data_IF_927313971155
#
_entry.id   IF_927313971155
#
_cell.length_a   1.000
_cell.length_b   1.000
_cell.length_c   1.000
_cell.angle_alpha   90.00
_cell.angle_beta   90.00
_cell.angle_gamma   90.00
#
_symmetry.space_group_name_H-M   'P 1'
#
loop_
_entity.id
_entity.type
_entity.pdbx_description
1 polymer ?
#
# COMPACT_ATOMS: atom_id res chain seq x y z
N UNK A 1 -45.02 -6.66 14.17
CA UNK A 1 -43.93 -5.55 14.67
C UNK A 1 -42.48 -5.45 14.79
N UNK A 2 -41.74 -5.37 13.79
CA UNK A 2 -40.32 -5.90 14.44
C UNK A 2 -39.80 -4.67 14.69
N UNK A 3 -38.77 -4.59 15.71
CA UNK A 3 -37.64 -3.34 16.42
C UNK A 3 -36.79 -3.57 15.26
N UNK A 4 -36.68 -2.26 14.28
CA UNK A 4 -35.96 -1.81 13.86
C UNK A 4 -34.14 -2.01 14.07
N UNK A 5 -34.15 -3.21 13.26
CA UNK A 5 -32.44 -3.52 13.84
C UNK A 5 -31.29 -2.88 13.33
N UNK A 6 -31.13 -0.93 14.22
CA UNK A 6 -30.22 -0.55 13.84
C UNK A 6 -29.31 -0.74 14.38
N UNK A 7 -28.55 -2.13 13.24
CA UNK A 7 -27.55 -2.47 13.03
C UNK A 7 -26.93 -1.36 13.07
N UNK A 8 -25.59 -0.61 13.67
CA UNK A 8 -24.61 0.15 13.25
C UNK A 8 -24.52 -0.02 11.73
N UNK A 9 -24.37 0.95 10.62
CA UNK A 9 -23.56 1.02 9.51
C UNK A 9 -22.25 0.05 9.49
N UNK A 10 -21.81 -0.82 9.03
CA UNK A 10 -20.68 -1.13 9.40
C UNK A 10 -19.47 -0.46 8.85
N UNK A 11 -19.28 0.53 9.86
CA UNK A 11 -18.01 1.67 9.65
C UNK A 11 -17.08 0.99 9.09
N UNK A 12 -16.46 1.94 7.55
CA UNK A 12 -15.78 1.18 6.94
C UNK A 12 -14.54 0.90 8.00
N UNK A 13 -14.11 -0.44 7.83
CA UNK A 13 -12.66 -0.54 9.21
C UNK A 13 -11.60 0.13 8.35
N UNK A 14 -10.98 1.28 8.83
CA UNK A 14 -9.67 1.60 8.51
C UNK A 14 -8.42 1.02 9.35
N UNK A 15 -7.36 0.46 8.49
CA UNK A 15 -6.42 -0.25 9.31
C UNK A 15 -5.36 0.46 8.90
N UNK A 16 -4.50 0.08 9.82
CA UNK A 16 -2.51 0.55 9.74
C UNK A 16 -2.04 -0.74 8.58
N UNK A 17 -0.60 -0.21 8.43
CA UNK A 17 0.24 -1.81 7.60
C UNK A 17 0.13 -2.54 9.13
N UNK A 18 0.63 -1.99 10.07
CA UNK A 18 1.00 -3.07 11.22
C UNK A 18 -0.64 -3.83 11.60
N UNK A 19 -1.52 -3.46 11.42
CA UNK A 19 -3.37 -3.81 11.56
C UNK A 19 -3.38 -4.89 10.58
N UNK A 20 -3.31 -4.30 9.19
CA UNK A 20 -3.45 -5.07 7.98
C UNK A 20 -2.43 -6.12 7.99
N UNK A 21 -1.65 -6.03 8.21
CA UNK A 21 -0.51 -7.10 8.39
C UNK A 21 -0.45 -8.15 9.24
N UNK A 22 -1.08 -7.95 10.78
CA UNK A 22 -1.46 -8.88 11.47
C UNK A 22 -3.14 -9.78 11.44
N UNK A 23 -4.06 -9.13 10.44
CA UNK A 23 -5.27 -9.17 9.55
C UNK A 23 -4.83 -10.73 8.93
N UNK A 24 -4.20 -10.17 7.67
CA UNK A 24 -3.22 -11.20 6.70
C UNK A 24 -2.83 -12.21 7.10
N UNK A 25 -2.00 -12.05 8.27
CA UNK A 25 -0.77 -12.96 8.66
C UNK A 25 0.44 -12.69 7.92
N UNK A 26 0.44 -11.73 7.15
CA UNK A 26 1.90 -11.62 6.50
C UNK A 26 2.75 -10.54 7.06
N UNK A 27 3.88 -10.49 6.52
CA UNK A 27 4.88 -10.00 7.26
C UNK A 27 4.80 -8.21 6.80
N UNK A 28 4.80 -7.24 7.38
CA UNK A 28 4.80 -5.83 6.60
C UNK A 28 5.61 -5.40 5.09
N UNK A 29 6.75 -6.04 5.44
CA UNK A 29 7.59 -6.24 4.02
C UNK A 29 7.08 -7.07 2.60
N UNK A 30 6.29 -8.01 3.04
CA UNK A 30 5.07 -8.42 2.06
C UNK A 30 3.79 -7.52 1.77
N UNK A 31 3.71 -6.63 2.14
CA UNK A 31 2.55 -5.23 1.98
C UNK A 31 3.48 -4.42 1.28
N UNK A 32 4.32 -3.95 1.67
CA UNK A 32 5.33 -3.22 0.68
C UNK A 32 5.65 -3.40 -0.55
N UNK A 33 6.10 -4.98 -0.40
CA UNK A 33 6.52 -5.45 -2.19
C UNK A 33 5.20 -5.73 -2.48
N UNK A 34 3.73 -6.07 -1.93
CA UNK A 34 2.47 -5.57 -2.91
C UNK A 34 2.37 -4.41 -3.26
N UNK A 35 2.26 -3.66 -2.64
CA UNK A 35 2.36 -2.30 -2.96
C UNK A 35 3.32 -1.51 -3.92
N UNK A 36 4.36 -2.24 -4.04
CA UNK A 36 5.68 -1.94 -4.96
C UNK A 36 5.53 -2.65 -6.42
N UNK A 37 4.36 -3.70 -6.19
CA UNK A 37 3.51 -4.52 -7.64
C UNK A 37 2.52 -3.95 -8.02
N UNK A 38 1.94 -2.66 -7.67
CA UNK A 38 1.08 -2.49 -8.08
C UNK A 38 -0.16 -3.19 -7.77
N UNK A 39 -0.12 -4.25 -6.80
CA UNK A 39 -1.20 -4.96 -5.95
C UNK A 39 -1.82 -4.40 -5.08
N UNK A 40 -1.57 -3.12 -4.45
CA UNK A 40 -1.87 -2.60 -3.23
C UNK A 40 -2.27 -1.48 -3.92
N UNK A 41 -2.90 -0.68 -4.33
CA UNK A 41 -2.65 0.77 -5.06
C UNK A 41 -3.47 1.88 -4.76
N UNK A 42 -3.06 2.74 -4.40
CA UNK A 42 -2.54 4.11 -3.62
C UNK A 42 -4.44 4.63 -4.32
N UNK A 43 -5.19 5.03 -3.54
CA UNK A 43 -6.73 5.84 -4.20
C UNK A 43 -7.40 4.94 -4.07
N UNK A 44 -7.33 3.65 -4.04
CA UNK A 44 -8.21 1.85 -3.70
C UNK A 44 -8.18 1.27 -3.36
N UNK A 45 -7.13 0.94 -3.02
CA UNK A 45 -6.76 -0.29 -1.24
C UNK A 45 -6.76 0.95 -0.43
N UNK A 46 -5.37 1.49 -0.34
CA UNK A 46 -5.26 2.64 0.78
C UNK A 46 -5.06 4.11 0.51
N UNK A 47 -4.92 4.88 1.27
CA UNK A 47 -4.66 6.01 0.87
C UNK A 47 -3.55 6.74 1.99
N UNK A 48 -2.53 7.39 1.46
CA UNK A 48 -1.19 8.37 2.69
C UNK A 48 -1.76 9.54 3.02
N UNK A 49 -2.05 9.67 4.30
CA UNK A 49 -2.57 10.74 4.52
C UNK A 49 -1.25 11.15 6.00
N UNK A 50 -0.08 11.84 5.27
CA UNK A 50 0.75 12.45 5.61
C UNK A 50 1.91 11.80 5.46
N UNK A 51 2.42 11.15 6.52
CA UNK A 51 3.58 10.61 6.86
C UNK A 51 2.47 8.89 7.22
N UNK A 52 1.49 8.75 7.28
CA UNK A 52 0.72 7.16 7.48
C UNK A 52 -0.24 6.37 6.51
N UNK A 53 0.17 5.74 6.15
CA UNK A 53 -0.47 4.94 5.35
C UNK A 53 -1.70 4.41 6.10
N UNK A 54 -2.94 4.49 5.53
CA UNK A 54 -4.48 3.73 6.09
C UNK A 54 -4.69 3.14 4.32
N UNK A 55 -5.35 1.63 4.93
CA UNK A 55 -5.63 0.73 4.33
C UNK A 55 -7.74 0.84 4.21
N UNK A 56 -7.96 0.24 3.85
CA UNK A 56 -9.49 0.51 3.62
C UNK A 56 -10.29 -0.59 3.62
N UNK A 57 -10.29 -1.69 5.19
CA UNK A 57 -10.56 -2.97 5.13
C UNK A 57 -12.22 -3.52 4.25
N UNK A 58 -11.98 -4.41 3.10
CA UNK A 58 -12.95 -4.61 2.48
C UNK A 58 -13.31 -5.86 1.83
N UNK A 59 -13.91 -6.43 1.95
CA UNK A 59 -14.09 -7.96 0.78
C UNK A 59 -13.82 -7.68 -0.24
N UNK A 60 -13.64 -6.59 -1.04
CA UNK A 60 -12.94 -6.52 -2.60
C UNK A 60 -11.81 -6.08 -2.12
N UNK A 61 -10.51 -5.78 -1.56
CA UNK A 61 -9.61 -5.67 -0.86
C UNK A 61 -9.25 -7.14 -0.88
N UNK A 62 -9.82 -7.86 0.08
CA UNK A 62 -9.21 -9.36 0.49
C UNK A 62 -8.82 -9.73 -0.82
N UNK A 63 -10.41 -9.89 -1.52
CA UNK A 63 -10.44 -11.05 -3.02
C UNK A 63 -9.11 -10.07 -4.45
N UNK A 64 -9.10 -9.31 -4.28
CA UNK A 64 -8.44 -8.21 -5.06
C UNK A 64 -6.82 -8.78 -5.02
N UNK A 65 -6.49 -8.93 -3.55
CA UNK A 65 -5.22 -9.26 -3.21
C UNK A 65 -5.17 -11.11 -3.07
N UNK A 66 -6.17 -11.81 -2.97
CA UNK A 66 -6.15 -13.04 -3.33
C UNK A 66 -5.80 -13.32 -4.54
N UNK A 67 -6.79 -12.63 -5.54
CA UNK A 67 -7.10 -13.05 -6.96
C UNK A 67 -4.80 -12.26 -7.49
N UNK A 68 -4.68 -11.06 -6.95
CA UNK A 68 -3.92 -10.86 -7.21
C UNK A 68 -2.11 -11.50 -7.09
N UNK A 69 -2.10 -12.18 -5.71
CA UNK A 69 -1.29 -12.56 -5.47
C UNK A 69 -1.00 -14.14 -6.33
N UNK A 70 -2.38 -14.81 -6.87
CA UNK A 70 -1.31 -15.74 -7.66
C UNK A 70 -1.57 -15.92 -9.12
N UNK A 71 -1.83 -14.56 -9.65
CA UNK A 71 -1.91 -14.12 -11.06
C UNK A 71 -0.43 -13.44 -11.36
N UNK A 72 0.75 -13.13 -10.50
CA UNK A 72 1.94 -12.61 -10.68
C UNK A 72 3.07 -13.57 -10.05
N UNK A 73 2.89 -14.72 -9.24
CA UNK A 73 4.08 -15.43 -8.74
C UNK A 73 5.14 -16.08 -10.08
N UNK A 74 4.44 -15.80 -11.23
CA UNK A 74 5.04 -16.26 -12.56
C UNK A 74 6.26 -14.81 -13.19
N UNK A 75 6.40 -13.53 -12.49
CA UNK A 75 7.26 -12.83 -12.81
C UNK A 75 8.13 -12.23 -11.63
N UNK A 76 9.55 -13.03 -12.29
CA UNK A 76 10.89 -12.92 -11.36
C UNK A 76 10.80 -11.24 -10.96
N UNK A 77 11.21 -11.48 -9.30
CA UNK A 77 11.75 -10.52 -8.76
C UNK A 77 12.83 -9.31 -9.91
N UNK A 78 12.43 -8.53 -10.06
CA UNK A 78 13.27 -7.54 -10.60
C UNK A 78 14.41 -7.10 -9.36
N UNK A 79 15.36 -7.88 -9.45
CA UNK A 79 16.04 -7.04 -8.30
C UNK A 79 17.10 -6.08 -9.61
N UNK A 80 16.06 -4.98 -9.71
CA UNK A 80 17.30 -3.68 -10.55
C UNK A 80 17.57 -2.67 -9.32
N UNK A 81 18.91 -2.52 -9.55
CA UNK A 81 19.33 -1.43 -8.31
C UNK A 81 18.57 -0.47 -8.40
N UNK A 82 18.23 -0.42 -6.96
CA UNK A 82 17.21 0.69 -6.99
C UNK A 82 17.98 1.61 -7.23
N UNK A 83 17.72 2.92 -8.41
CA UNK A 83 18.50 3.96 -8.82
C UNK A 83 18.13 5.34 -8.05
N UNK A 84 18.66 5.67 -6.88
CA UNK A 84 18.59 6.48 -6.46
C UNK A 84 19.14 7.89 -7.11
N UNK A 85 17.84 8.66 -7.45
CA UNK A 85 17.71 9.94 -8.23
C UNK A 85 18.57 10.52 -9.12
N UNK A 86 18.68 11.21 -10.21
CA UNK A 86 18.77 12.34 -11.27
C UNK A 86 19.05 13.82 -10.26
N UNK A 87 20.31 14.32 -9.65
CA UNK A 87 20.09 15.24 -9.40
C UNK A 87 21.43 15.43 -9.50
N UNK A 88 21.95 15.23 -10.33
CA UNK A 88 23.59 16.69 -10.84
C UNK A 88 23.34 17.64 -10.83
N UNK A 89 23.31 18.32 -9.75
CA UNK A 89 23.26 19.78 -9.71
C UNK A 89 25.05 19.97 -9.79
N UNK A 90 25.80 19.71 -10.24
CA UNK A 90 27.24 20.57 -10.10
C UNK A 90 27.42 21.90 -9.89
N UNK A 91 28.14 22.47 -8.48
CA UNK A 91 28.55 24.07 -8.62
C UNK A 91 29.05 24.25 -10.04
N UNK A 92 28.60 25.48 -10.62
CA UNK A 92 29.57 26.63 -10.56
C UNK A 92 29.22 27.91 -10.03
N UNK A 93 29.68 27.93 -8.44
CA UNK A 93 29.82 29.79 -8.25
C UNK A 93 31.29 29.91 -8.41
N UNK A 94 31.74 30.56 -9.45
CA UNK A 94 32.80 31.09 -10.16
C UNK A 94 32.70 32.53 -9.34
N UNK A 95 33.39 32.53 -8.27
CA UNK A 95 33.83 33.50 -7.30
C UNK A 95 35.18 34.15 -8.32
N UNK A 96 34.85 34.87 -9.19
CA UNK A 96 35.62 36.28 -9.10
C UNK A 96 35.37 37.53 -8.33
N UNK A 97 36.63 37.90 -7.43
CA UNK A 97 36.80 38.92 -7.36
C UNK A 97 38.52 38.66 -6.70
#
# INVERSE_FOLDING_TARGET
>A
MMPDSFYPPSLPEVLTVEQLAERLQVSRATLFSWMQRDILIAGRHYFKQGRVLRFLWSSELVMELVVGSEARKNRRPVTGPVSPHPRKQSNPINWEY
#
